data_IF_141175046263
#
_entry.id   IF_141175046263
#
_cell.length_a   1.000
_cell.length_b   1.000
_cell.length_c   1.000
_cell.angle_alpha   90.00
_cell.angle_beta   90.00
_cell.angle_gamma   90.00
#
_symmetry.space_group_name_H-M   'P 1'
#
loop_
_entity.id
_entity.type
_entity.pdbx_description
1 polymer ?
#
# COMPACT_ATOMS: atom_id res chain seq x y z
N UNK A 1 1.98 -3.10 13.31
CA UNK A 1 3.33 -2.88 13.27
C UNK A 1 3.75 -1.85 12.30
N UNK A 2 4.00 -1.14 12.94
CA UNK A 2 4.23 0.03 12.10
C UNK A 2 5.18 -0.09 10.87
N UNK A 3 4.87 0.71 9.32
CA UNK A 3 5.66 0.75 8.59
C UNK A 3 6.07 2.69 7.72
N UNK A 4 7.27 2.75 7.51
CA UNK A 4 7.55 3.77 6.07
C UNK A 4 5.86 4.26 5.74
N UNK A 5 5.34 3.13 5.10
CA UNK A 5 4.09 2.68 4.38
C UNK A 5 2.37 2.86 4.47
N UNK A 6 2.34 2.05 5.28
CA UNK A 6 1.38 2.12 5.87
C UNK A 6 1.28 1.02 7.32
N UNK A 7 0.72 0.82 8.22
CA UNK A 7 0.47 -0.16 9.49
C UNK A 7 0.31 -0.97 9.20
N UNK A 8 1.06 -2.36 9.36
CA UNK A 8 0.59 -4.03 8.76
C UNK A 8 0.35 -4.48 10.08
N UNK A 9 -0.78 -5.52 9.47
CA UNK A 9 -1.38 -6.58 10.07
C UNK A 9 0.08 -7.75 10.49
N UNK A 10 0.73 -7.59 11.63
CA UNK A 10 2.02 -8.72 11.37
C UNK A 10 1.74 -10.14 12.18
N UNK A 11 1.86 -11.12 11.16
CA UNK A 11 2.57 -12.47 11.73
C UNK A 11 3.55 -13.42 11.48
N UNK A 12 3.84 -14.28 12.15
CA UNK A 12 4.89 -15.18 11.66
C UNK A 12 4.54 -15.54 9.98
N UNK A 13 5.72 -15.35 9.43
CA UNK A 13 5.59 -15.78 7.83
C UNK A 13 6.38 -16.80 7.71
N UNK A 14 6.32 -18.45 8.37
CA UNK A 14 6.33 -19.33 8.14
C UNK A 14 5.39 -20.50 9.11
N UNK A 15 4.55 -19.78 10.31
CA UNK A 15 3.35 -20.25 10.88
C UNK A 15 1.91 -20.01 10.12
N UNK A 16 1.74 -21.23 9.10
CA UNK A 16 0.62 -21.58 8.94
C UNK A 16 -0.73 -20.84 9.60
N UNK A 17 -0.87 -21.06 10.84
CA UNK A 17 -1.44 -20.97 12.06
C UNK A 17 -1.82 -18.98 12.06
N UNK A 18 -0.91 -18.62 12.20
CA UNK A 18 -0.45 -16.83 12.23
C UNK A 18 -1.09 -16.66 10.85
N UNK A 19 -0.73 -16.90 9.67
CA UNK A 19 -0.82 -16.62 8.23
C UNK A 19 -2.48 -17.02 8.01
N UNK A 20 -2.70 -17.86 8.92
CA UNK A 20 -4.83 -17.93 8.57
C UNK A 20 -5.61 -16.91 9.61
N UNK A 21 -4.86 -16.93 10.49
CA UNK A 21 -5.50 -15.60 11.87
C UNK A 21 -5.53 -14.75 10.77
N UNK A 22 -4.42 -14.06 10.34
CA UNK A 22 -4.43 -12.78 9.43
C UNK A 22 -5.46 -12.69 8.24
N UNK A 23 -5.46 -13.58 7.47
CA UNK A 23 -6.75 -13.67 6.28
C UNK A 23 -8.38 -13.70 7.33
N UNK A 24 -8.10 -14.41 8.46
CA UNK A 24 -9.62 -14.19 9.20
C UNK A 24 -9.86 -12.85 9.61
N UNK A 25 -8.67 -12.27 10.62
CA UNK A 25 -8.85 -10.80 11.11
C UNK A 25 -9.32 -9.72 10.15
N UNK A 26 -8.78 -10.15 8.69
CA UNK A 26 -9.15 -8.66 7.89
C UNK A 26 -9.99 -9.16 6.87
N UNK A 27 -10.63 -10.48 7.38
CA UNK A 27 -11.70 -11.67 6.02
C UNK A 27 -11.29 -11.04 4.46
N UNK A 28 -9.41 -11.56 4.34
CA UNK A 28 -9.24 -11.10 3.06
C UNK A 28 -9.59 -12.52 2.12
N UNK A 29 -9.41 -12.74 1.32
CA UNK A 29 -9.62 -13.52 0.24
C UNK A 29 -8.46 -14.44 -0.02
N UNK A 30 -8.53 -15.87 0.34
CA UNK A 30 -7.46 -16.68 0.41
C UNK A 30 -6.41 -17.01 -1.34
N UNK A 31 -7.30 -15.92 -2.17
CA UNK A 31 -6.39 -15.85 -3.32
C UNK A 31 -5.04 -14.43 -3.63
N UNK A 32 -5.60 -13.48 -2.47
CA UNK A 32 -4.89 -12.57 -2.26
C UNK A 32 -3.21 -12.58 -1.46
N UNK A 33 -1.78 -12.74 -2.58
CA UNK A 33 -1.29 -13.11 -1.55
C UNK A 33 -0.63 -11.95 -0.47
N UNK A 34 0.64 -12.28 0.53
CA UNK A 34 0.67 -11.66 1.77
C UNK A 34 2.17 -10.94 1.04
N UNK A 35 2.54 -10.15 1.48
CA UNK A 35 4.07 -9.56 1.78
C UNK A 35 4.89 -10.08 3.24
N UNK A 36 6.33 -11.16 2.71
CA UNK A 36 7.03 -11.31 3.83
C UNK A 36 8.35 -9.93 4.05
N UNK A 37 7.74 -9.40 5.08
CA UNK A 37 9.17 -8.56 5.87
C UNK A 37 10.34 -9.07 6.46
N UNK A 38 11.31 -8.65 6.27
CA UNK A 38 12.76 -8.99 6.58
C UNK A 38 13.80 -7.98 7.65
N UNK A 39 14.44 -8.20 8.15
CA UNK A 39 15.54 -7.40 8.69
C UNK A 39 16.16 -6.93 8.04
N UNK A 40 16.74 -7.49 7.02
CA UNK A 40 17.83 -7.09 6.10
C UNK A 40 17.63 -8.20 4.37
N UNK A 41 18.37 -7.77 3.27
CA UNK A 41 18.17 -7.68 2.13
C UNK A 41 19.09 -9.60 2.33
N UNK A 42 19.93 -9.63 2.89
CA UNK A 42 20.17 -11.60 3.36
C UNK A 42 19.23 -12.36 3.14
N UNK A 43 18.62 -12.01 4.60
CA UNK A 43 17.05 -12.92 5.29
C UNK A 43 16.20 -12.91 4.10
N UNK A 44 16.00 -11.87 3.40
CA UNK A 44 15.15 -11.35 2.27
C UNK A 44 15.38 -12.40 1.33
N UNK A 45 16.91 -12.46 0.64
CA UNK A 45 17.00 -13.30 -0.17
C UNK A 45 16.69 -15.04 0.09
N UNK A 46 17.30 -15.44 1.15
CA UNK A 46 17.50 -16.38 1.56
C UNK A 46 15.75 -17.75 1.65
N UNK A 47 14.63 -16.98 1.25
CA UNK A 47 13.28 -17.38 1.62
C UNK A 47 13.06 -17.77 -0.70
N UNK A 48 14.07 -16.87 -1.26
CA UNK A 48 14.10 -17.31 -2.93
C UNK A 48 15.06 -18.30 -3.61
N UNK A 49 14.96 -18.19 -4.34
CA UNK A 49 16.04 -19.26 -5.40
C UNK A 49 15.99 -18.38 -6.85
N UNK A 50 16.89 -18.25 -7.42
CA UNK A 50 17.61 -17.90 -8.67
C UNK A 50 17.03 -16.16 -8.68
N UNK A 51 17.48 -15.43 -7.79
CA UNK A 51 17.10 -14.36 -7.49
C UNK A 51 17.84 -13.25 -9.10
N UNK A 52 17.43 -13.00 -9.84
CA UNK A 52 17.92 -11.84 -10.69
C UNK A 52 19.21 -10.75 -10.10
N UNK A 53 20.14 -10.42 -10.93
CA UNK A 53 20.58 -9.40 -10.43
C UNK A 53 20.32 -7.76 -10.22
N UNK A 54 19.45 -7.74 -11.29
CA UNK A 54 18.56 -6.52 -11.22
C UNK A 54 17.61 -6.34 -9.84
N UNK A 55 17.11 -7.32 -9.20
CA UNK A 55 16.31 -8.05 -8.22
C UNK A 55 17.91 -7.01 -7.29
N UNK A 56 18.68 -7.39 -7.00
CA UNK A 56 19.68 -7.38 -5.97
C UNK A 56 20.22 -6.25 -6.16
N UNK A 57 20.77 -5.83 -7.33
CA UNK A 57 20.82 -4.22 -7.22
C UNK A 57 19.36 -3.15 -7.08
N UNK A 58 18.31 -3.19 -7.28
CA UNK A 58 17.12 -2.33 -6.60
C UNK A 58 16.96 -2.76 -5.23
N UNK A 59 17.15 -3.89 -4.68
CA UNK A 59 17.30 -4.20 -4.11
C UNK A 59 18.50 -3.49 -2.54
N UNK A 60 19.54 -3.53 -2.92
CA UNK A 60 20.82 -2.33 -2.41
C UNK A 60 20.43 -1.00 -2.52
N UNK A 61 19.62 -0.66 -3.78
CA UNK A 61 19.72 0.53 -3.74
C UNK A 61 18.10 1.13 -2.89
N UNK A 62 17.29 0.56 -2.60
CA UNK A 62 15.96 0.78 -1.71
C UNK A 62 15.47 0.12 -0.85
N UNK A 63 16.59 -0.92 0.23
CA UNK A 63 16.23 -1.45 1.21
C UNK A 63 17.45 -1.08 1.91
N UNK A 64 16.87 -0.73 2.99
CA UNK A 64 15.86 -0.41 3.43
C UNK A 64 14.88 0.47 3.08
N UNK A 65 13.64 0.07 2.88
CA UNK A 65 12.31 1.14 1.95
C UNK A 65 11.14 0.52 1.39
N UNK A 66 10.12 1.68 1.02
CA UNK A 66 9.43 1.30 0.47
C UNK A 66 9.01 0.23 -0.94
N UNK A 67 10.29 -0.16 -1.26
CA UNK A 67 10.19 -1.36 -2.38
C UNK A 67 9.61 -2.75 -1.84
N UNK A 68 8.84 -3.53 -2.52
CA UNK A 68 8.58 -4.90 -2.48
C UNK A 68 9.11 -5.75 -4.15
N UNK A 69 9.31 -6.70 -3.43
CA UNK A 69 10.51 -7.78 -4.83
C UNK A 69 9.36 -8.72 -5.08
N UNK A 70 9.19 -9.36 -6.04
CA UNK A 70 8.05 -10.50 -6.51
C UNK A 70 9.39 -11.47 -6.97
N UNK A 71 9.94 -12.40 -6.00
CA UNK A 71 10.76 -13.24 -6.81
C UNK A 71 10.33 -14.62 -6.46
N UNK A 72 11.14 -16.11 -7.81
CA UNK A 72 10.70 -17.40 -7.17
C UNK A 72 10.83 -17.59 -5.58
N UNK A 73 10.00 -18.33 -4.91
CA UNK A 73 10.33 -18.57 -4.12
C UNK A 73 10.47 -20.28 -3.19
N UNK A 74 11.13 -20.31 -2.63
CA UNK A 74 12.01 -21.98 -1.76
C UNK A 74 10.87 -21.96 -1.13
N UNK A 75 10.59 -23.95 -1.34
CA UNK A 75 9.36 -24.47 -0.50
C UNK A 75 9.48 -24.24 0.98
N UNK A 76 10.05 -23.85 1.72
CA UNK A 76 10.41 -23.13 2.99
C UNK A 76 9.33 -22.28 3.04
N UNK A 77 9.00 -21.16 1.90
CA UNK A 77 7.87 -20.50 1.99
C UNK A 77 6.21 -21.06 1.61
N UNK A 78 5.75 -20.86 3.09
CA UNK A 78 4.47 -21.51 3.14
C UNK A 78 3.61 -21.07 1.65
N UNK A 79 2.89 -22.07 1.10
CA UNK A 79 1.79 -21.76 0.06
C UNK A 79 0.85 -20.76 0.52
N UNK A 80 0.44 -20.86 1.81
CA UNK A 80 -0.95 -20.05 2.47
C UNK A 80 -0.32 -18.19 2.15
N UNK A 81 0.88 -18.26 2.51
CA UNK A 81 1.73 -16.59 2.54
C UNK A 81 1.64 -16.23 0.87
N UNK A 82 1.54 -16.73 -0.21
CA UNK A 82 1.77 -17.14 -1.57
C UNK A 82 1.13 -17.10 -2.30
N UNK A 83 -0.43 -17.60 -1.93
CA UNK A 83 -1.76 -18.32 -2.11
C UNK A 83 -1.51 -19.46 -3.47
N UNK A 84 -0.49 -20.08 -3.06
CA UNK A 84 -0.25 -21.03 -4.15
C UNK A 84 0.63 -20.66 -5.21
N UNK A 85 1.01 -19.52 -5.29
CA UNK A 85 1.55 -19.19 -6.71
C UNK A 85 3.34 -19.47 -6.53
N UNK A 86 4.01 -20.34 -7.40
CA UNK A 86 5.79 -19.91 -7.45
C UNK A 86 6.72 -19.10 -6.97
N UNK A 87 5.44 -17.68 -6.34
CA UNK A 87 6.63 -16.30 -6.33
C UNK A 87 5.98 -15.87 -5.09
N UNK A 88 6.92 -15.34 -4.18
CA UNK A 88 6.84 -14.59 -3.13
C UNK A 88 7.56 -12.98 -3.10
N UNK A 89 6.51 -12.09 -2.79
CA UNK A 89 6.81 -10.90 -2.28
C UNK A 89 7.39 -10.84 -0.85
N UNK A 90 8.91 -10.20 -1.23
CA UNK A 90 9.56 -9.97 -0.09
C UNK A 90 9.68 -8.34 0.18
N UNK A 91 10.14 -7.96 1.12
CA UNK A 91 10.26 -6.22 1.21
C UNK A 91 11.17 -6.43 2.49
N UNK A 92 12.27 -5.11 3.16
CA UNK A 92 12.88 -4.95 3.93
C UNK A 92 12.84 -3.31 4.32
N UNK A 93 11.48 -3.07 5.24
CA UNK A 93 10.80 -1.97 5.77
C UNK A 93 11.94 -0.90 6.38
N UNK A 94 11.64 0.49 6.20
CA UNK A 94 12.79 1.46 6.68
C UNK A 94 12.45 1.84 8.40
N UNK A 95 11.28 1.43 8.73
CA UNK A 95 10.76 2.01 9.89
C UNK A 95 11.53 1.89 11.11
N UNK A 96 12.21 2.51 12.19
CA UNK A 96 12.81 1.88 13.24
C UNK A 96 11.83 0.89 14.03
N UNK A 97 11.20 1.13 14.40
CA UNK A 97 10.34 -0.11 15.13
C UNK A 97 9.63 -1.19 14.44
N UNK A 98 9.76 -1.26 12.96
CA UNK A 98 9.54 -2.30 12.43
C UNK A 98 10.78 -3.34 12.17
N UNK A 99 12.47 -2.56 12.39
CA UNK A 99 13.03 -2.99 11.73
C UNK A 99 13.84 -3.66 13.47
N UNK A 100 13.45 -3.18 14.54
CA UNK A 100 13.35 -3.63 16.08
C UNK A 100 12.82 -4.97 16.15
N UNK A 101 11.62 -4.73 15.88
CA UNK A 101 10.32 -5.93 16.19
C UNK A 101 11.49 -7.24 15.19
N UNK A 102 11.30 -6.64 13.76
CA UNK A 102 12.33 -7.84 12.90
C UNK A 102 13.08 -8.59 13.22
N UNK A 103 14.42 -7.53 13.48
CA UNK A 103 15.23 -8.00 14.40
C UNK A 103 15.40 -8.93 15.87
N UNK A 104 14.19 -8.54 16.69
CA UNK A 104 14.28 -9.50 17.85
C UNK A 104 13.08 -10.95 17.48
N UNK A 105 12.51 -10.71 16.90
CA UNK A 105 11.51 -11.77 15.92
C UNK A 105 12.45 -13.01 15.30
N UNK A 106 13.87 -12.63 14.98
CA UNK A 106 14.25 -13.24 13.81
C UNK A 106 13.65 -14.22 12.65
N UNK A 107 12.84 -14.02 12.10
CA UNK A 107 11.95 -14.46 11.15
C UNK A 107 11.16 -13.52 10.19
N UNK A 108 11.14 -13.81 8.85
CA UNK A 108 10.06 -13.00 8.33
C UNK A 108 8.52 -12.96 9.30
N UNK A 109 7.77 -11.80 9.21
CA UNK A 109 6.81 -11.30 9.44
C UNK A 109 6.09 -11.28 8.10
N UNK A 110 4.94 -11.57 7.77
CA UNK A 110 4.18 -11.51 6.75
C UNK A 110 2.82 -10.45 7.18
N UNK A 111 3.05 -9.40 6.56
CA UNK A 111 2.20 -8.03 6.77
C UNK A 111 1.15 -7.42 6.25
N UNK A 112 0.00 -7.61 5.81
CA UNK A 112 -0.87 -6.99 4.65
C UNK A 112 -0.87 -5.59 5.69
N UNK A 113 -1.47 -4.29 5.03
CA UNK A 113 -2.28 -3.58 5.69
C UNK A 113 -3.39 -4.29 6.48
N UNK A 114 -3.16 -3.10 8.07
CA UNK A 114 -3.99 -3.68 9.26
C UNK A 114 -5.23 -2.83 9.18
N UNK A 115 -5.86 -3.18 8.12
CA UNK A 115 -7.52 -2.88 7.74
C UNK A 115 -8.11 -4.03 7.74
N UNK A 116 -9.50 -3.76 7.56
CA UNK A 116 -10.40 -4.76 7.09
C UNK A 116 -10.44 -5.04 5.56
N UNK A 117 -10.52 -5.90 4.13
CA UNK A 117 -10.07 -5.74 3.69
C UNK A 117 -11.19 -5.04 2.11
N UNK A 118 -10.42 -4.68 1.60
CA UNK A 118 -10.67 -3.77 0.60
C UNK A 118 -10.94 -2.05 1.61
N UNK A 119 -10.84 -1.97 2.64
CA UNK A 119 -10.92 -0.44 3.36
C UNK A 119 -9.97 0.50 3.34
N UNK A 120 -10.05 1.62 3.82
CA UNK A 120 -8.92 2.56 3.64
C UNK A 120 -7.65 1.87 4.37
N UNK A 121 -6.21 2.07 3.83
CA UNK A 121 -5.36 1.27 4.59
C UNK A 121 -5.24 2.06 5.63
N UNK A 122 -4.67 1.82 7.10
CA UNK A 122 -4.44 2.83 7.92
C UNK A 122 -2.54 3.43 8.08
N UNK A 123 -2.49 4.72 8.30
CA UNK A 123 -1.40 5.29 8.34
C UNK A 123 -0.79 5.79 9.56
N UNK A 124 -1.49 5.73 10.27
CA UNK A 124 -1.34 5.22 12.35
C UNK A 124 -1.78 4.44 12.94
N UNK A 125 -1.15 4.17 14.62
CA UNK A 125 -2.52 3.17 15.95
C UNK A 125 -3.52 3.84 15.82
N UNK A 126 -4.04 4.66 15.79
CA UNK A 126 -5.70 5.21 16.18
C UNK A 126 -6.31 4.41 14.81
N UNK A 127 -5.96 4.61 13.56
CA UNK A 127 -6.59 4.10 12.44
C UNK A 127 -6.68 2.54 12.43
N UNK A 128 -5.03 1.68 12.96
CA UNK A 128 -5.76 0.61 13.51
C UNK A 128 -6.56 0.07 14.41
N UNK A 129 -6.67 0.74 15.40
CA UNK A 129 -7.41 0.58 16.71
C UNK A 129 -8.84 0.88 16.06
N UNK A 130 -8.97 1.91 15.11
CA UNK A 130 -10.41 2.10 14.61
C UNK A 130 -10.73 1.00 13.72
N UNK A 131 -10.10 0.52 12.55
CA UNK A 131 -10.37 -0.79 12.08
C UNK A 131 -10.62 -2.45 12.37
N UNK A 132 -9.87 -2.26 13.23
CA UNK A 132 -9.70 -4.07 13.79
C UNK A 132 -9.90 -4.03 15.48
N UNK A 133 -10.01 -2.89 15.98
CA UNK A 133 -10.37 -2.85 17.55
C UNK A 133 -9.32 -4.05 18.23
N UNK A 134 -10.39 -4.49 19.56
CA UNK A 134 -9.71 -5.79 20.32
C UNK A 134 -9.85 -7.18 19.46
N UNK A 135 -9.62 -7.26 18.15
CA UNK A 135 -9.28 -8.72 17.05
C UNK A 135 -7.89 -8.54 17.55
N UNK A 136 -7.31 -7.48 17.47
CA UNK A 136 -5.41 -7.41 17.96
C UNK A 136 -5.26 -7.66 19.19
N UNK A 137 -3.85 -8.20 19.74
CA UNK A 137 -4.07 -8.36 21.22
C UNK A 137 -3.04 -7.07 21.07
N UNK A 138 -1.99 -6.43 20.28
CA UNK A 138 -0.96 -5.19 20.57
C UNK A 138 -1.16 -4.35 19.20
N UNK A 139 -1.08 -3.30 19.16
CA UNK A 139 -0.82 -2.01 18.43
C UNK A 139 0.88 -1.61 18.81
N UNK A 140 1.49 -1.71 18.26
CA UNK A 140 2.94 -1.08 18.07
C UNK A 140 2.90 0.29 17.52
N UNK A 141 2.63 1.72 18.21
CA UNK A 141 2.68 2.85 17.89
C UNK A 141 4.13 3.51 17.47
N UNK A 142 4.26 3.73 16.36
CA UNK A 142 5.52 4.31 15.65
C UNK A 142 5.37 5.74 15.16
N UNK A 143 4.18 6.80 15.34
CA UNK A 143 3.40 7.51 14.93
C UNK A 143 3.18 7.73 13.65
N UNK A 144 2.76 8.64 12.61
CA UNK A 144 2.40 8.34 11.68
C UNK A 144 3.28 8.11 10.19
N UNK A 145 2.83 7.39 9.42
CA UNK A 145 4.04 6.93 8.31
C UNK A 145 4.44 8.00 7.25
N UNK A 146 5.79 8.05 7.22
CA UNK A 146 6.28 9.11 6.50
C UNK A 146 5.66 8.88 4.59
N UNK A 147 5.66 7.81 4.00
CA UNK A 147 5.18 7.68 2.85
C UNK A 147 3.74 7.37 2.81
N UNK A 148 2.79 7.00 3.48
CA UNK A 148 1.64 7.40 3.61
C UNK A 148 0.70 6.61 2.31
N UNK A 149 1.91 5.99 1.57
CA UNK A 149 1.43 4.89 0.44
C UNK A 149 1.78 3.55 0.72
N UNK A 150 1.11 2.31 0.15
CA UNK A 150 2.05 1.21 0.38
C UNK A 150 3.34 1.14 -0.78
N UNK A 151 4.20 0.39 -0.51
CA UNK A 151 5.28 -0.30 -1.22
C UNK A 151 4.94 -0.48 -2.95
N UNK A 152 6.00 0.22 -3.29
CA UNK A 152 5.96 -0.33 -5.01
C UNK A 152 5.76 -1.56 -4.89
N UNK A 153 5.86 -2.20 -5.50
CA UNK A 153 5.54 -4.42 -6.19
C UNK A 153 6.34 -4.29 -7.65
N UNK A 154 7.14 -4.76 -7.51
CA UNK A 154 8.05 -4.76 -8.52
C UNK A 154 8.40 -6.80 -8.91
N UNK A 155 7.68 -6.70 -10.25
CA UNK A 155 8.46 -8.48 -10.51
C UNK A 155 9.59 -8.49 -11.54
N UNK A 156 11.01 -8.85 -11.32
CA UNK A 156 11.88 -9.11 -11.59
C UNK A 156 12.20 -10.41 -12.82
N UNK A 157 11.99 -10.29 -14.07
CA UNK A 157 11.90 -11.91 -14.60
C UNK A 157 12.56 -11.83 -15.96
N UNK A 158 13.87 -12.42 -16.76
CA UNK A 158 14.23 -12.71 -17.66
C UNK A 158 14.87 -11.30 -18.24
N UNK A 159 15.44 -10.40 -17.40
CA UNK A 159 15.68 -8.98 -18.08
C UNK A 159 14.62 -7.65 -17.96
N UNK A 160 13.33 -8.17 -17.50
CA UNK A 160 12.33 -7.34 -17.52
C UNK A 160 12.14 -6.74 -15.75
N UNK A 161 11.77 -5.60 -15.77
CA UNK A 161 11.07 -4.87 -14.66
C UNK A 161 10.02 -5.06 -15.12
N UNK A 162 9.02 -5.48 -14.33
CA UNK A 162 7.32 -5.44 -14.10
C UNK A 162 6.88 -4.79 -13.06
N UNK A 163 6.18 -3.88 -13.24
CA UNK A 163 5.53 -2.74 -12.00
C UNK A 163 4.00 -3.46 -11.84
N UNK A 164 3.71 -4.44 -10.47
CA UNK A 164 2.84 -4.93 -10.52
C UNK A 164 1.52 -3.88 -9.64
N UNK A 165 2.31 -3.22 -8.68
CA UNK A 165 1.97 -1.94 -7.73
C UNK A 165 2.59 -0.46 -7.80
N UNK A 166 1.93 0.55 -8.49
CA UNK A 166 2.19 1.62 -8.05
C UNK A 166 2.52 2.26 -6.58
N UNK A 167 3.91 2.35 -5.68
CA UNK A 167 3.43 3.01 -4.70
C UNK A 167 4.93 4.22 -4.14
N UNK A 168 5.32 3.93 -2.86
CA UNK A 168 6.08 4.99 -2.67
C UNK A 168 7.53 5.08 -3.36
N UNK A 169 7.40 4.56 -4.46
CA UNK A 169 8.80 4.49 -5.45
C UNK A 169 8.35 4.32 -6.75
N UNK A 170 8.58 5.87 -7.58
CA UNK A 170 8.01 6.24 -9.01
C UNK A 170 8.92 5.51 -10.05
N UNK A 171 8.18 5.50 -10.65
CA UNK A 171 8.24 4.61 -11.79
C UNK A 171 10.17 5.17 -12.65
N UNK A 172 9.76 6.34 -12.70
CA UNK A 172 10.49 7.09 -13.28
C UNK A 172 12.54 7.22 -12.68
N UNK A 173 11.99 7.06 -10.96
CA UNK A 173 13.43 6.66 -10.05
C UNK A 173 13.71 5.21 -10.12
N UNK A 174 12.63 4.23 -10.62
CA UNK A 174 13.50 3.09 -10.91
C UNK A 174 13.96 3.44 -12.42
N UNK A 175 13.45 3.59 -13.51
CA UNK A 175 13.97 3.97 -14.65
C UNK A 175 15.37 4.26 -14.47
N UNK A 176 15.39 5.54 -13.93
CA UNK A 176 16.92 6.18 -13.68
C UNK A 176 17.78 5.83 -12.97
N UNK A 177 17.54 4.59 -12.47
CA UNK A 177 18.52 4.24 -11.34
C UNK A 177 18.55 2.72 -12.35
N UNK A 178 18.05 2.20 -12.70
CA UNK A 178 18.32 0.69 -13.36
C UNK A 178 18.82 0.97 -15.14
N UNK A 179 18.29 1.98 -15.44
CA UNK A 179 18.56 2.24 -17.18
C UNK A 179 17.64 1.65 -17.90
N UNK A 180 16.70 0.92 -17.25
CA UNK A 180 15.82 -0.09 -17.76
C UNK A 180 13.99 0.32 -17.81
N UNK A 181 13.73 0.56 -18.89
CA UNK A 181 12.27 0.93 -19.43
C UNK A 181 11.32 -0.49 -18.32
N UNK A 182 10.20 0.26 -17.26
CA UNK A 182 9.18 -0.65 -16.62
C UNK A 182 8.22 -1.47 -17.46
N UNK A 183 8.11 -1.69 -17.47
CA UNK A 183 6.59 -2.19 -18.13
C UNK A 183 5.68 -2.53 -16.86
N UNK A 184 4.68 -1.87 -17.37
CA UNK A 184 3.09 -1.76 -16.49
C UNK A 184 2.63 -3.21 -16.35
N UNK A 185 1.97 -4.09 -16.13
CA UNK A 185 1.27 -4.90 -15.63
C UNK A 185 0.08 -5.18 -16.03
N UNK A 186 -0.27 -6.02 -17.39
CA UNK A 186 -2.03 -5.04 -17.79
C UNK A 186 -2.82 -6.03 -16.25
N UNK A 187 -3.99 -5.57 -15.86
CA UNK A 187 -4.84 -5.69 -14.94
C UNK A 187 -5.22 -7.18 -15.48
N UNK A 188 -5.06 -8.09 -14.91
CA UNK A 188 -5.92 -9.38 -14.84
C UNK A 188 -7.47 -9.41 -13.88
N UNK A 189 -8.43 -9.71 -14.63
CA UNK A 189 -9.53 -10.58 -13.71
C UNK A 189 -8.92 -11.65 -12.90
N UNK A 190 -7.97 -12.26 -13.33
CA UNK A 190 -7.54 -13.30 -12.48
C UNK A 190 -6.77 -13.04 -11.49
N UNK A 191 -6.47 -14.51 -10.07
CA UNK A 191 -5.78 -14.06 -9.53
C UNK A 191 -4.42 -13.10 -9.59
N UNK A 192 -4.77 -12.66 -8.44
CA UNK A 192 -3.56 -11.03 -8.16
C UNK A 192 -2.26 -11.71 -7.91
N UNK A 193 -0.84 -11.38 -8.52
CA UNK A 193 0.13 -11.72 -8.68
C UNK A 193 0.88 -11.20 -7.24
N UNK A 194 0.31 -10.09 -6.83
CA UNK A 194 0.68 -9.21 -5.88
C UNK A 194 -0.12 -8.22 -5.00
N UNK A 195 -0.30 -8.11 -3.54
CA UNK A 195 -1.52 -7.27 -2.99
C UNK A 195 -1.61 -6.17 -3.73
N UNK A 196 -2.94 -5.90 -3.59
CA UNK A 196 -3.87 -4.66 -3.66
C UNK A 196 -4.01 -4.87 -5.57
N UNK A 197 -3.92 -5.60 -6.16
CA UNK A 197 -3.99 -5.20 -7.62
C UNK A 197 -5.74 -5.77 -7.93
N UNK A 198 -6.47 -5.76 -7.24
CA UNK A 198 -8.11 -5.93 -7.08
C UNK A 198 -8.65 -4.93 -7.31
N UNK A 199 -9.87 -5.04 -8.25
CA UNK A 199 -10.48 -3.81 -8.85
C UNK A 199 -11.11 -2.85 -7.41
N UNK A 200 -11.72 -3.25 -6.49
CA UNK A 200 -12.08 -3.45 -5.71
C UNK A 200 -11.32 -2.77 -4.30
N UNK A 201 -10.72 -1.92 -3.67
CA UNK A 201 -9.28 -1.93 -2.87
C UNK A 201 -9.22 -0.12 -2.38
N UNK A 202 -9.01 0.24 -1.41
CA UNK A 202 -9.03 1.20 -0.57
C UNK A 202 -10.47 1.87 -0.68
N UNK A 203 -11.38 1.05 -0.44
CA UNK A 203 -12.85 2.42 -0.46
C UNK A 203 -13.52 2.71 0.97
N UNK A 204 -14.23 4.09 1.20
CA UNK A 204 -14.44 4.83 1.94
C UNK A 204 -15.61 3.90 2.23
N UNK A 205 -16.24 4.09 3.53
CA UNK A 205 -17.76 3.79 4.30
C UNK A 205 -18.65 4.43 2.63
N UNK A 206 -18.34 5.76 2.60
CA UNK A 206 -19.24 6.98 2.09
C UNK A 206 -19.37 6.68 0.49
N UNK A 207 -19.86 6.96 -0.39
CA UNK A 207 -19.87 6.95 -1.89
C UNK A 207 -18.68 8.00 -2.42
N UNK A 208 -17.27 7.75 -3.34
CA UNK A 208 -16.80 8.55 -3.58
C UNK A 208 -16.55 8.70 -5.14
N UNK A 209 -16.84 9.87 -5.69
CA UNK A 209 -16.50 9.93 -7.19
C UNK A 209 -15.34 10.83 -7.32
N UNK A 210 -14.83 10.38 -8.45
CA UNK A 210 -13.61 10.71 -8.95
C UNK A 210 -13.97 12.13 -10.09
N UNK A 211 -13.38 13.62 -9.49
CA UNK A 211 -13.54 14.33 -10.65
C UNK A 211 -12.56 14.20 -11.91
N UNK A 212 -12.96 14.73 -13.06
CA UNK A 212 -12.24 14.54 -13.87
C UNK A 212 -11.79 16.11 -14.22
N UNK A 213 -10.68 16.43 -15.24
CA UNK A 213 -10.53 17.60 -15.03
C UNK A 213 -11.12 18.13 -15.64
N UNK A 214 -11.82 19.65 -15.23
CA UNK A 214 -12.88 20.14 -15.88
C UNK A 214 -13.84 19.94 -15.21
N UNK A 215 -14.55 18.83 -14.42
CA UNK A 215 -15.49 18.43 -13.65
C UNK A 215 -15.62 20.07 -12.72
N UNK A 216 -16.87 20.28 -12.92
CA UNK A 216 -17.46 21.70 -11.54
C UNK A 216 -17.12 20.95 -9.97
N UNK A 217 -16.41 21.02 -8.92
CA UNK A 217 -16.64 20.79 -8.01
C UNK A 217 -18.05 20.93 -7.52
N UNK A 218 -18.99 19.95 -7.05
CA UNK A 218 -19.71 20.07 -6.48
C UNK A 218 -20.25 21.11 -5.15
N UNK A 219 -21.62 21.55 -5.10
CA UNK A 219 -21.61 22.81 -3.76
C UNK A 219 -22.62 21.81 -2.87
N UNK A 220 -22.90 22.50 -1.67
CA UNK A 220 -24.18 21.85 -0.96
C UNK A 220 -23.54 21.53 0.35
N UNK A 221 -24.74 21.03 1.54
CA UNK A 221 -24.93 20.68 2.15
C UNK A 221 -24.14 19.07 1.97
N UNK A 222 -23.89 17.86 2.58
CA UNK A 222 -23.43 16.58 2.33
C UNK A 222 -22.28 16.36 1.81
N UNK A 223 -21.66 17.48 1.23
CA UNK A 223 -20.42 17.02 0.26
C UNK A 223 -19.27 17.63 1.11
N UNK A 224 -18.55 16.58 0.87
CA UNK A 224 -16.59 16.12 1.32
C UNK A 224 -15.76 16.64 0.04
N UNK A 225 -14.73 17.21 0.03
CA UNK A 225 -13.48 17.39 -1.19
C UNK A 225 -12.31 17.03 -0.49
N UNK A 226 -12.02 15.64 -1.20
CA UNK A 226 -10.88 15.57 -1.36
C UNK A 226 -9.68 16.38 -2.33
N UNK A 227 -9.33 17.24 -1.97
CA UNK A 227 -8.66 18.43 -3.07
C UNK A 227 -6.97 18.34 -3.07
N UNK A 228 -6.61 18.91 -4.19
CA UNK A 228 -4.92 19.06 -4.33
C UNK A 228 -4.61 20.29 -4.89
N UNK A 229 -3.65 20.95 -4.95
CA UNK A 229 -3.16 22.38 -5.02
C UNK A 229 -4.30 23.26 -4.32
N UNK A 230 -3.86 24.27 -5.15
CA UNK A 230 -4.64 25.66 -4.80
C UNK A 230 -6.28 25.46 -4.90
N UNK A 231 -7.05 25.58 -3.82
CA UNK A 231 -8.58 25.44 -4.43
C UNK A 231 -9.22 26.78 -3.95
N UNK A 232 -10.11 27.26 -4.92
CA UNK A 232 -10.80 28.61 -3.88
C UNK A 232 -11.71 27.78 -3.12
N UNK A 233 -12.40 28.87 -1.90
CA UNK A 233 -13.16 28.29 -0.73
C UNK A 233 -14.57 28.21 -1.89
N UNK A 234 -15.36 27.38 -1.41
CA UNK A 234 -16.80 27.31 -1.44
C UNK A 234 -17.17 26.40 -0.34
N UNK A 235 -18.42 26.40 -0.53
CA UNK A 235 -19.95 26.06 0.32
C UNK A 235 -19.66 23.90 0.00
N UNK A 236 -18.87 23.60 0.82
CA UNK A 236 -18.83 22.51 1.00
C UNK A 236 -19.01 21.92 2.77
N UNK A 237 -19.01 20.78 3.01
CA UNK A 237 -19.75 20.48 4.24
C UNK A 237 -18.34 19.76 4.74
N UNK A 238 -17.03 19.39 4.60
CA UNK A 238 -15.70 19.32 4.45
C UNK A 238 -15.02 19.29 3.72
N UNK A 239 -13.44 20.01 3.50
CA UNK A 239 -12.38 19.86 2.88
C UNK A 239 -10.91 19.27 3.65
N UNK A 240 -10.18 18.37 2.83
CA UNK A 240 -9.29 17.72 3.55
C UNK A 240 -8.17 18.01 1.92
N UNK A 241 -7.31 18.57 2.02
CA UNK A 241 -6.03 19.21 1.10
C UNK A 241 -5.18 18.18 0.86
N UNK A 242 -4.67 17.20 -0.08
CA UNK A 242 -3.74 16.28 0.54
C UNK A 242 -2.21 17.27 0.12
N UNK A 243 -2.30 18.37 -0.87
CA UNK A 243 -0.85 19.42 -0.56
C UNK A 243 -1.71 20.36 -1.34
N UNK A 244 -1.79 21.52 -0.41
CA UNK A 244 -2.17 22.85 -1.04
C UNK A 244 -0.96 23.46 -1.74
N UNK A 245 0.26 23.07 -2.13
CA UNK A 245 1.25 23.63 -2.45
C UNK A 245 1.78 22.97 -4.29
N UNK A 246 1.31 21.70 -4.33
CA UNK A 246 0.94 20.60 -5.32
C UNK A 246 2.00 19.91 -5.44
N UNK A 247 2.57 19.64 -3.46
CA UNK A 247 3.67 18.62 -3.63
C UNK A 247 2.78 17.27 -3.72
N UNK A 248 3.29 16.45 -4.41
CA UNK A 248 3.36 14.71 -4.82
C UNK A 248 3.09 14.00 -3.60
N UNK A 249 4.31 13.85 -2.71
CA UNK A 249 5.12 13.38 -1.75
C UNK A 249 4.36 14.04 -0.28
N UNK A 250 4.08 15.44 -0.24
CA UNK A 250 2.65 15.67 0.66
C UNK A 250 1.44 15.00 0.30
N UNK A 251 0.99 15.10 -0.44
CA UNK A 251 0.26 14.45 -1.07
C UNK A 251 -0.03 12.71 -0.86
N UNK A 252 0.80 12.43 -1.10
CA UNK A 252 1.01 10.41 -1.05
C UNK A 252 0.95 10.58 0.48
N UNK A 253 1.65 10.68 1.48
CA UNK A 253 2.09 10.91 3.03
C UNK A 253 0.54 11.12 3.61
N UNK A 254 -0.31 12.20 2.78
CA UNK A 254 -1.86 12.59 3.89
C UNK A 254 -2.35 11.70 2.86
N UNK A 255 -2.81 11.26 1.80
CA UNK A 255 -3.66 10.89 1.23
C UNK A 255 -4.38 9.70 1.79
N UNK A 256 -4.62 8.80 2.78
CA UNK A 256 -5.17 7.87 3.28
C UNK A 256 -5.48 8.51 4.63
N UNK A 257 -5.10 9.10 5.65
CA UNK A 257 -4.94 10.31 6.66
C UNK A 257 -6.67 10.72 6.07
N UNK A 258 -6.17 11.91 4.95
CA UNK A 258 -7.46 12.75 4.58
C UNK A 258 -8.68 11.69 4.31
N UNK A 259 -8.30 10.99 3.12
CA UNK A 259 -9.67 10.27 2.83
C UNK A 259 -9.99 9.69 3.86
N UNK A 260 -9.65 9.15 5.10
CA UNK A 260 -10.19 8.74 6.35
C UNK A 260 -10.89 9.80 7.23
N UNK A 261 -10.61 10.96 7.27
CA UNK A 261 -11.47 12.30 7.74
C UNK A 261 -12.15 12.45 7.07
N UNK A 262 -12.47 12.68 5.42
CA UNK A 262 -13.72 12.68 5.21
C UNK A 262 -14.54 11.80 5.43
N UNK A 263 -13.98 10.72 5.31
CA UNK A 263 -15.23 9.36 5.51
C UNK A 263 -15.87 9.11 6.88
N UNK A 264 -15.16 9.86 8.28
CA UNK A 264 -15.45 10.03 9.43
C UNK A 264 -16.33 10.90 9.78
N UNK A 265 -16.53 12.14 9.28
CA UNK A 265 -17.19 13.22 9.03
C UNK A 265 -18.45 13.10 9.21
N UNK A 266 -19.26 13.15 10.33
CA UNK A 266 -21.03 13.52 10.18
C UNK A 266 -21.44 14.33 9.17
N UNK A 267 -20.59 15.35 9.04
CA UNK A 267 -21.21 16.35 7.78
C UNK A 267 -21.36 16.06 6.48
N UNK A 268 -20.42 14.79 6.05
CA UNK A 268 -20.16 14.46 4.65
C UNK A 268 -20.93 13.15 4.55
N UNK A 269 -21.82 13.34 3.35
CA UNK A 269 -22.38 12.41 2.60
C UNK A 269 -22.03 11.23 1.32
N UNK A 270 -20.97 12.63 1.23
CA UNK A 270 -20.52 11.66 -0.10
C UNK A 270 -19.40 12.59 -0.36
N UNK A 271 -18.06 11.95 -0.86
CA UNK A 271 -17.11 12.06 -1.32
C UNK A 271 -16.51 12.31 -2.23
N UNK A 272 -15.96 13.49 -2.80
CA UNK A 272 -15.63 14.06 -4.21
C UNK A 272 -13.92 14.02 -4.06
N UNK A 273 -13.18 13.27 -4.87
CA UNK A 273 -11.53 13.77 -4.88
C UNK A 273 -11.40 14.03 -6.50
N UNK A 274 -10.25 15.26 -6.60
CA UNK A 274 -10.02 15.53 -7.60
C UNK A 274 -8.14 14.77 -7.85
N UNK A 275 -8.14 14.77 -9.10
CA UNK A 275 -7.19 13.80 -9.83
C UNK A 275 -5.73 14.71 -9.63
N UNK A 276 -4.73 13.90 -9.56
CA UNK A 276 -3.48 14.68 -9.30
C UNK A 276 -3.02 14.44 -10.18
N UNK A 277 -1.53 15.05 -11.15
CA UNK A 277 -0.78 15.05 -11.79
C UNK A 277 -0.09 13.57 -11.92
N UNK A 278 -0.18 13.00 -13.34
CA UNK A 278 -0.47 11.48 -13.20
C UNK A 278 1.50 10.93 -13.69
N UNK A 279 1.92 11.55 -12.60
CA UNK A 279 3.47 11.69 -13.14
C UNK A 279 4.17 10.96 -11.12
N UNK A 280 4.94 11.00 -11.35
CA UNK A 280 5.96 10.51 -9.92
C UNK A 280 5.25 9.68 -8.81
N UNK A 281 5.11 10.19 -7.82
CA UNK A 281 4.07 9.42 -6.64
C UNK A 281 2.36 9.67 -6.94
N UNK A 282 2.06 10.30 -7.73
CA UNK A 282 0.66 10.71 -8.48
C UNK A 282 0.09 9.43 -8.96
N UNK A 283 0.83 8.95 -9.98
CA UNK A 283 0.93 7.70 -10.72
C UNK A 283 -0.18 6.67 -9.16
N UNK A 284 0.76 6.15 -8.15
CA UNK A 284 0.08 5.45 -7.38
C UNK A 284 -1.25 6.23 -6.50
N UNK A 285 -1.46 7.80 -6.63
CA UNK A 285 -2.31 8.18 -5.88
C UNK A 285 -3.46 8.07 -6.70
N UNK A 286 -3.43 8.11 -7.93
CA UNK A 286 -4.76 8.09 -8.94
C UNK A 286 -5.12 6.92 -9.19
N UNK A 287 -4.24 5.80 -9.10
CA UNK A 287 -4.42 4.11 -9.11
C UNK A 287 -5.04 3.70 -7.64
N UNK A 288 -5.11 4.41 -6.69
CA UNK A 288 -5.58 4.19 -5.24
C UNK A 288 -7.58 4.87 -5.23
N UNK A 289 -7.47 6.35 -5.76
CA UNK A 289 -8.55 7.35 -6.48
C UNK A 289 -9.68 5.98 -7.04
N UNK A 290 -9.22 5.74 -8.24
CA UNK A 290 -9.89 4.84 -9.21
C UNK A 290 -10.46 3.53 -8.68
N UNK A 291 -9.55 2.56 -7.84
CA UNK A 291 -9.49 1.53 -7.03
C UNK A 291 -11.00 2.03 -5.79
N UNK A 292 -11.01 3.52 -5.12
CA UNK A 292 -11.67 3.52 -4.33
C UNK A 292 -13.02 4.08 -5.06
N UNK A 293 -12.75 4.62 -5.84
CA UNK A 293 -14.59 5.04 -6.77
C UNK A 293 -15.11 4.03 -7.29
N UNK A 294 -14.47 2.52 -7.68
CA UNK A 294 -14.80 1.69 -8.30
C UNK A 294 -15.99 0.87 -7.87
N UNK A 295 -16.90 1.76 -6.71
CA UNK A 295 -18.04 0.68 -6.31
C UNK A 295 -19.52 0.93 -7.01
#
# INVERSE_FOLDING_TARGET
>A
MPTETVYGLAGDGFNPAALARIFEIKRRPLYDPLILHFADAEAAFDVAHDVPEQARRLAAQFWPGPLTLVVPKRDTVPDLATSGLPKVAIRVPSHPVAQALLRAFKGPLAAPSANRFGRISPTDAAAVHAELGDTVPLILDGGPCAVGLESTVLEVSEGKITLLRAGGISVEEIERITGEVVLRATPVDAAPLAPGQLKHHYAPRKPLRLLDSGDAIPHGSGAGLLAFGSIAEKDLSAVENLSPSGDLREAAANFFRALRALDDDPRVEKIYASRVPDHGLGLAINERLERASAR
#
